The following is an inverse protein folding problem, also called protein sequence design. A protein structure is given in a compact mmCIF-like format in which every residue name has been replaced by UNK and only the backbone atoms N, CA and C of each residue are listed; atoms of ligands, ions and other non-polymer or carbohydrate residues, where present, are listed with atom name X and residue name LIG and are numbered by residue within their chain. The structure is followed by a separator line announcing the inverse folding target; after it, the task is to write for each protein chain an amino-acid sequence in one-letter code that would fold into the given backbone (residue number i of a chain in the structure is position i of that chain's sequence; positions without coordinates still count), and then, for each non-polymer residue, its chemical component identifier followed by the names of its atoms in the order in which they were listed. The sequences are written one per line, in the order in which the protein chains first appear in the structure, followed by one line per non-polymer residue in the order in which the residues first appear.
data_IF_336963237383
#
_entry.id   IF_336963237383
#
_cell.length_a   1.000
_cell.length_b   1.000
_cell.length_c   1.000
_cell.angle_alpha   90.00
_cell.angle_beta   90.00
_cell.angle_gamma   90.00
#
_symmetry.space_group_name_H-M   'P 1'
#
loop_
_entity.id
_entity.type
_entity.pdbx_description
1 polymer ?
#
# COMPACT_ATOMS: atom_id res chain seq x y z
N UNK A 1 -18.97 -52.01 15.66
CA UNK A 1 -18.82 -51.12 15.56
C UNK A 1 -17.54 -51.20 15.25
N UNK A 2 -17.51 -50.53 13.76
CA UNK A 2 -16.46 -49.94 13.13
C UNK A 2 -16.07 -48.69 13.09
N UNK A 3 -14.72 -48.78 13.60
CA UNK A 3 -14.07 -47.30 13.64
C UNK A 3 -13.93 -46.68 12.73
N UNK A 4 -14.55 -45.55 12.49
CA UNK A 4 -14.54 -44.92 10.94
C UNK A 4 -13.76 -43.45 11.76
N UNK A 5 -12.33 -44.00 11.22
CA UNK A 5 -11.63 -43.18 11.33
C UNK A 5 -11.87 -41.84 10.44
N UNK A 6 -11.61 -40.79 10.44
CA UNK A 6 -11.55 -39.47 9.15
C UNK A 6 -10.57 -39.42 8.43
N UNK A 7 -10.78 -40.25 7.47
CA UNK A 7 -9.38 -40.01 6.00
C UNK A 7 -9.01 -38.89 6.37
N UNK A 8 -7.58 -38.69 6.71
CA UNK A 8 -6.85 -37.56 6.47
C UNK A 8 -7.18 -36.93 4.63
N UNK A 9 -7.36 -35.80 4.73
CA UNK A 9 -8.12 -34.93 3.68
C UNK A 9 -6.62 -34.68 2.96
N UNK A 10 -6.11 -35.39 1.76
CA UNK A 10 -4.77 -34.95 0.70
C UNK A 10 -4.84 -32.95 1.21
N UNK A 11 -3.54 -33.14 1.16
CA UNK A 11 -3.45 -31.48 1.28
C UNK A 11 -3.23 -30.97 -0.01
N UNK A 12 -4.14 -30.32 -0.41
CA UNK A 12 -4.09 -29.67 -1.87
C UNK A 12 -3.23 -28.47 -2.01
N UNK A 13 -2.63 -28.40 -3.37
CA UNK A 13 -1.46 -27.59 -3.02
C UNK A 13 -2.35 -26.02 -3.42
N UNK A 14 -2.07 -25.08 -2.50
CA UNK A 14 -2.32 -24.13 -2.58
C UNK A 14 -3.02 -23.36 -4.11
N UNK A 15 -4.24 -22.93 -3.93
CA UNK A 15 -4.11 -22.12 -5.22
C UNK A 15 -3.37 -20.90 -5.47
N UNK A 16 -3.31 -20.61 -6.80
CA UNK A 16 -2.13 -19.41 -6.77
C UNK A 16 -3.05 -18.49 -7.84
N UNK A 17 -3.01 -17.55 -8.04
CA UNK A 17 -3.46 -16.55 -9.21
C UNK A 17 -2.54 -15.20 -9.02
N UNK A 18 -2.07 -15.10 -10.17
CA UNK A 18 -1.23 -13.84 -10.81
C UNK A 18 -2.35 -13.32 -11.21
N UNK A 19 -2.35 -11.72 -10.44
CA UNK A 19 -3.60 -11.01 -10.83
C UNK A 19 -2.71 -9.68 -11.55
N UNK A 20 -2.85 -9.43 -13.09
CA UNK A 20 -2.42 -8.06 -13.53
C UNK A 20 -2.98 -7.15 -13.87
N UNK A 21 -3.05 -5.89 -12.95
CA UNK A 21 -3.71 -4.55 -13.22
C UNK A 21 -2.87 -3.98 -15.01
N UNK A 22 -3.77 -3.94 -15.81
CA UNK A 22 -3.45 -3.16 -17.34
C UNK A 22 -4.05 -2.20 -17.85
N UNK A 23 -3.56 -1.21 -17.97
CA UNK A 23 -4.27 0.13 -18.92
C UNK A 23 -3.21 0.65 -20.40
N UNK A 24 -3.50 -0.35 -21.47
CA UNK A 24 -2.96 0.14 -22.46
C UNK A 24 -1.60 -0.54 -22.62
N UNK A 25 -1.33 -1.37 -22.68
CA UNK A 25 -0.45 -2.58 -22.54
C UNK A 25 -0.36 -3.83 -23.49
N UNK A 26 -1.05 -3.91 -24.53
CA UNK A 26 -1.09 -4.69 -25.73
C UNK A 26 0.07 -5.13 -26.49
N UNK A 27 1.15 -4.33 -26.37
CA UNK A 27 2.68 -4.61 -26.40
C UNK A 27 3.34 -5.51 -25.69
N UNK A 28 2.89 -5.40 -24.48
CA UNK A 28 3.48 -6.27 -23.04
C UNK A 28 3.17 -7.67 -22.91
N UNK A 29 1.88 -7.32 -22.79
CA UNK A 29 1.02 -8.14 -21.49
C UNK A 29 1.09 -9.73 -22.11
N UNK A 30 1.17 -10.02 -23.61
CA UNK A 30 1.31 -11.37 -23.95
C UNK A 30 1.84 -11.72 -22.90
N UNK A 31 3.57 -11.51 -23.39
CA UNK A 31 4.70 -11.65 -22.77
C UNK A 31 4.94 -11.86 -21.11
N UNK A 32 3.63 -10.71 -20.35
CA UNK A 32 3.76 -11.39 -19.29
C UNK A 32 2.50 -12.64 -18.62
N UNK A 33 1.86 -12.88 -19.63
CA UNK A 33 0.86 -13.81 -19.35
C UNK A 33 1.97 -14.94 -19.61
N UNK A 34 2.73 -15.33 -20.72
CA UNK A 34 3.47 -16.11 -21.20
C UNK A 34 4.54 -16.89 -19.83
N UNK A 35 5.22 -15.69 -19.12
CA UNK A 35 6.30 -15.65 -18.58
C UNK A 35 5.26 -16.28 -17.39
N UNK A 36 3.95 -16.02 -16.96
CA UNK A 36 3.28 -16.67 -15.61
C UNK A 36 3.56 -17.90 -16.19
N UNK A 37 2.62 -18.24 -17.28
CA UNK A 37 2.51 -19.82 -17.40
C UNK A 37 3.35 -20.44 -17.35
N UNK A 38 4.67 -20.23 -17.85
CA UNK A 38 5.95 -20.89 -17.99
C UNK A 38 6.49 -20.88 -16.63
N UNK A 39 6.62 -19.72 -15.49
CA UNK A 39 6.99 -20.06 -13.95
C UNK A 39 5.94 -20.62 -12.97
N UNK A 40 5.11 -20.46 -13.47
CA UNK A 40 3.88 -20.95 -12.35
C UNK A 40 2.65 -21.54 -13.28
N UNK A 41 3.21 -23.21 -13.31
CA UNK A 41 2.18 -24.05 -13.67
C UNK A 41 1.05 -24.61 -13.21
N UNK A 42 -0.07 -23.97 -13.48
CA UNK A 42 -1.68 -24.47 -12.41
C UNK A 42 -2.06 -23.28 -12.12
N UNK A 43 -1.24 -22.61 -12.12
CA UNK A 43 -1.82 -20.64 -11.47
C UNK A 43 -2.90 -20.41 -12.81
N UNK A 44 -4.01 -19.54 -12.17
CA UNK A 44 -4.78 -18.84 -12.77
C UNK A 44 -4.30 -17.62 -13.09
N UNK A 45 -4.22 -17.11 -14.35
CA UNK A 45 -3.62 -16.03 -14.51
C UNK A 45 -4.85 -14.87 -15.06
N UNK A 46 -5.38 -13.88 -14.06
CA UNK A 46 -6.24 -12.80 -14.29
C UNK A 46 -5.55 -11.82 -14.93
N UNK A 47 -6.09 -11.26 -15.77
CA UNK A 47 -5.82 -9.98 -16.27
C UNK A 47 -6.58 -8.54 -16.06
N UNK A 48 -6.53 -7.64 -15.70
CA UNK A 48 -7.60 -6.51 -15.23
C UNK A 48 -7.42 -5.64 -15.69
N UNK A 49 -8.35 -5.22 -17.20
CA UNK A 49 -8.39 -4.15 -18.14
C UNK A 49 -9.13 -2.72 -17.26
N UNK A 50 -8.54 -1.88 -17.17
CA UNK A 50 -8.81 -0.63 -16.69
C UNK A 50 -9.08 0.39 -17.72
N UNK A 51 -10.22 0.46 -18.85
CA UNK A 51 -10.27 1.04 -19.75
C UNK A 51 -9.41 0.98 -21.19
N UNK A 52 -8.52 0.29 -21.05
CA UNK A 52 -7.66 0.34 -22.51
C UNK A 52 -8.42 0.75 -23.55
N UNK A 53 -7.55 1.56 -24.36
CA UNK A 53 -7.94 1.88 -25.73
C UNK A 53 -7.45 1.46 -26.96
N UNK A 54 -6.41 0.09 -26.25
CA UNK A 54 -5.78 -0.39 -27.66
C UNK A 54 -6.20 -1.84 -27.42
N UNK A 55 -5.86 -3.21 -28.53
CA UNK A 55 -5.74 -3.94 -27.94
C UNK A 55 -5.74 -4.99 -26.71
N UNK A 56 -5.30 -4.95 -26.00
CA UNK A 56 -4.99 -5.25 -24.46
C UNK A 56 -5.99 -6.29 -24.14
N UNK A 57 -6.66 -5.94 -24.12
CA UNK A 57 -7.74 -7.07 -23.73
C UNK A 57 -7.77 -8.55 -24.31
N UNK A 58 -8.00 -8.26 -25.44
CA UNK A 58 -7.92 -9.31 -26.85
C UNK A 58 -6.65 -10.02 -26.74
N UNK A 59 -5.43 -9.26 -26.16
CA UNK A 59 -4.13 -9.86 -26.46
C UNK A 59 -4.16 -10.66 -25.58
N UNK A 60 -4.57 -10.28 -24.17
CA UNK A 60 -4.42 -11.05 -23.16
C UNK A 60 -5.43 -12.18 -23.17
N UNK A 61 -6.65 -12.09 -23.57
CA UNK A 61 -7.37 -13.36 -23.94
C UNK A 61 -6.79 -13.95 -24.67
N UNK A 62 -6.08 -13.85 -25.93
CA UNK A 62 -5.31 -14.67 -26.71
C UNK A 62 -4.29 -15.70 -26.35
N UNK A 63 -3.60 -14.72 -25.33
CA UNK A 63 -2.28 -15.59 -24.55
C UNK A 63 -2.80 -16.28 -23.77
N UNK A 64 -3.87 -16.54 -23.52
CA UNK A 64 -5.03 -17.56 -22.11
C UNK A 64 -5.43 -16.75 -20.86
N UNK A 65 -5.44 -15.27 -20.69
CA UNK A 65 -5.84 -15.13 -19.36
C UNK A 65 -6.67 -14.63 -19.15
N UNK A 66 -7.09 -15.16 -17.94
CA UNK A 66 -9.15 -14.77 -17.92
C UNK A 66 -9.09 -13.04 -17.61
N UNK A 67 -9.71 -12.51 -18.44
CA UNK A 67 -9.58 -10.70 -18.85
C UNK A 67 -10.87 -10.37 -17.95
N UNK A 68 -11.26 -9.35 -16.95
CA UNK A 68 -11.96 -8.33 -16.22
C UNK A 68 -12.20 -7.06 -16.73
N UNK A 69 -13.20 -6.91 -17.02
CA UNK A 69 -13.29 -5.39 -17.48
C UNK A 69 -13.71 -4.76 -15.83
N UNK A 70 -12.72 -3.20 -15.51
CA UNK A 70 -12.78 -2.66 -14.77
C UNK A 70 -13.17 -1.27 -15.28
N UNK A 71 -14.32 -0.63 -15.31
CA UNK A 71 -14.89 0.67 -15.42
C UNK A 71 -14.37 1.60 -14.82
N UNK A 72 -13.95 1.28 -13.41
CA UNK A 72 -13.87 3.09 -12.33
C UNK A 72 -11.99 2.99 -12.92
N UNK A 73 -11.81 4.08 -13.51
CA UNK A 73 -10.40 3.83 -14.02
C UNK A 73 -9.27 4.58 -12.72
N UNK A 74 -8.52 3.90 -12.61
CA UNK A 74 -7.50 4.36 -11.97
C UNK A 74 -6.89 2.44 -11.01
N UNK A 75 -5.58 2.36 -10.65
CA UNK A 75 -4.87 0.91 -10.60
C UNK A 75 -5.64 0.65 -9.27
N UNK A 76 -5.95 1.31 -8.26
CA UNK A 76 -6.36 1.35 -6.42
C UNK A 76 -8.08 0.48 -7.04
N UNK A 77 -8.50 0.84 -7.85
CA UNK A 77 -10.12 0.29 -8.19
C UNK A 77 -10.14 -0.67 -8.98
N UNK A 78 -8.88 -1.25 -9.93
CA UNK A 78 -8.74 -2.60 -10.19
C UNK A 78 -7.74 -2.89 -8.77
N UNK A 79 -6.96 -3.16 -8.47
CA UNK A 79 -6.75 -4.06 -6.72
C UNK A 79 -7.73 -4.17 -6.34
N UNK A 80 -8.75 -3.43 -5.71
CA UNK A 80 -10.12 -3.38 -5.38
C UNK A 80 -11.02 -4.74 -5.99
N UNK A 81 -10.88 -4.78 -7.10
CA UNK A 81 -11.51 -6.01 -7.59
C UNK A 81 -11.17 -7.20 -8.00
N UNK A 82 -9.18 -7.01 -7.91
CA UNK A 82 -8.82 -8.57 -8.19
C UNK A 82 -9.21 -8.79 -6.74
N UNK A 83 -9.05 -8.57 -5.55
CA UNK A 83 -9.03 -8.97 -4.23
C UNK A 83 -10.70 -9.44 -4.15
N UNK A 84 -12.07 -8.59 -4.64
CA UNK A 84 -12.61 -9.29 -4.44
C UNK A 84 -13.23 -10.22 -5.31
N UNK A 85 -12.75 -10.72 -6.76
CA UNK A 85 -13.39 -11.25 -7.41
C UNK A 85 -12.39 -12.40 -7.55
N UNK A 86 -11.14 -12.35 -7.35
CA UNK A 86 -10.70 -13.39 -7.27
C UNK A 86 -10.54 -14.22 -5.71
N UNK A 87 -10.61 -15.08 -6.20
CA UNK A 87 -10.17 -16.83 -4.42
C UNK A 87 -9.60 -17.48 -5.05
N UNK A 88 -8.22 -17.06 -4.06
CA UNK A 88 -6.94 -17.72 -4.12
C UNK A 88 -6.41 -18.07 -3.15
N UNK A 89 -5.52 -18.80 -2.76
CA UNK A 89 -4.65 -18.87 -1.21
C UNK A 89 -3.41 -17.68 -1.45
N UNK A 90 -2.83 -17.91 -2.49
CA UNK A 90 -1.67 -16.78 -2.58
C UNK A 90 -1.74 -15.63 -3.95
N UNK A 91 -1.58 -14.62 -3.77
CA UNK A 91 -2.12 -13.43 -4.97
C UNK A 91 -0.41 -13.44 -5.34
N UNK A 92 -0.30 -13.22 -6.82
CA UNK A 92 0.79 -12.93 -7.37
C UNK A 92 0.52 -11.56 -8.07
N UNK A 93 0.89 -9.97 -8.14
CA UNK A 93 0.29 -8.95 -8.05
C UNK A 93 1.39 -8.35 -9.06
N UNK A 94 1.50 -8.10 -9.87
CA UNK A 94 2.49 -7.80 -11.20
C UNK A 94 2.17 -6.79 -12.02
N UNK A 95 2.44 -5.55 -12.60
CA UNK A 95 2.09 -4.63 -13.25
C UNK A 95 2.64 -5.30 -14.76
N UNK A 96 1.62 -5.27 -15.88
CA UNK A 96 1.38 -5.78 -17.01
C UNK A 96 2.46 -5.01 -18.36
N UNK A 97 3.67 -4.29 -17.46
CA UNK A 97 3.96 -3.80 -18.63
C UNK A 97 5.47 -4.52 -18.84
N UNK A 98 5.51 -5.72 -19.11
CA UNK A 98 7.06 -6.78 -18.83
C UNK A 98 8.15 -6.13 -18.03
N UNK A 99 7.87 -4.99 -17.37
CA UNK A 99 9.17 -4.58 -16.50
C UNK A 99 9.36 -5.78 -15.92
N UNK A 100 9.22 -6.33 -14.87
CA UNK A 100 8.85 -7.28 -13.52
C UNK A 100 9.63 -8.77 -14.54
N UNK A 101 10.58 -9.30 -13.93
CA UNK A 101 10.95 -10.62 -13.75
C UNK A 101 9.52 -11.61 -13.16
N UNK A 102 9.12 -12.34 -14.06
CA UNK A 102 7.82 -13.29 -13.69
C UNK A 102 8.82 -14.32 -13.31
N UNK A 103 9.80 -15.05 -14.06
CA UNK A 103 10.55 -16.08 -13.41
C UNK A 103 10.72 -16.13 -11.62
N UNK A 104 10.74 -14.95 -11.52
CA UNK A 104 11.16 -14.41 -9.77
C UNK A 104 9.89 -15.01 -8.93
N UNK A 105 8.53 -15.30 -9.72
CA UNK A 105 7.76 -15.66 -8.94
C UNK A 105 7.30 -17.13 -8.06
N UNK A 106 7.93 -17.97 -8.45
CA UNK A 106 8.02 -18.85 -7.04
C UNK A 106 9.00 -18.84 -6.39
N UNK A 107 9.94 -18.56 -6.28
CA UNK A 107 10.86 -18.00 -5.00
C UNK A 107 10.39 -17.14 -4.25
N UNK A 108 9.39 -15.91 -4.42
CA UNK A 108 8.84 -14.92 -3.81
C UNK A 108 7.76 -15.58 -2.98
N UNK A 109 6.73 -16.36 -3.81
CA UNK A 109 5.32 -17.27 -3.04
C UNK A 109 6.09 -18.57 -2.42
N UNK A 110 7.56 -18.82 -2.40
CA UNK A 110 8.26 -19.94 -1.45
C UNK A 110 8.59 -19.03 -0.40
N UNK A 111 9.38 -17.98 -0.16
CA UNK A 111 9.28 -17.41 0.47
C UNK A 111 8.51 -16.72 1.38
N UNK A 112 7.31 -16.15 0.94
CA UNK A 112 6.00 -16.11 1.52
C UNK A 112 5.31 -17.63 2.34
N UNK A 113 5.63 -18.97 1.86
CA UNK A 113 4.82 -19.87 2.73
C UNK A 113 6.13 -20.12 3.51
N UNK A 114 7.64 -20.60 3.05
CA UNK A 114 8.79 -20.85 4.46
C UNK A 114 8.51 -19.63 6.00
N UNK A 115 8.11 -18.09 5.51
CA UNK A 115 8.34 -17.31 6.47
C UNK A 115 7.15 -17.40 7.46
N UNK A 116 6.06 -18.21 6.47
CA UNK A 116 4.75 -17.92 7.36
C UNK A 116 4.21 -16.35 7.10
N UNK A 117 4.62 -15.56 6.18
CA UNK A 117 4.45 -14.17 5.57
C UNK A 117 3.10 -14.04 5.33
N UNK A 118 2.82 -12.46 5.48
CA UNK A 118 1.18 -12.24 4.67
C UNK A 118 1.47 -11.40 3.13
N UNK A 119 2.97 -11.05 3.19
CA UNK A 119 2.78 -9.91 1.89
C UNK A 119 4.81 -10.15 1.69
N UNK A 120 4.90 -10.54 0.39
CA UNK A 120 6.12 -10.68 -0.34
C UNK A 120 6.64 -9.31 -1.26
N UNK A 121 7.23 -8.23 -1.05
CA UNK A 121 7.59 -7.33 -2.12
C UNK A 121 8.81 -7.66 -2.71
N UNK A 122 8.92 -7.85 -3.98
CA UNK A 122 9.72 -7.66 -4.78
C UNK A 122 10.49 -6.49 -5.51
N UNK A 123 11.86 -6.07 -4.66
CA UNK A 123 12.13 -5.41 -4.75
C UNK A 123 12.90 -4.83 -6.24
N UNK A 124 13.00 -4.09 -6.67
CA UNK A 124 13.64 -3.85 -8.14
C UNK A 124 14.94 -3.19 -7.66
N UNK A 125 16.00 -4.40 -8.01
CA UNK A 125 17.33 -4.58 -8.32
C UNK A 125 17.51 -3.53 -9.91
N UNK A 126 18.80 -3.00 -9.86
CA UNK A 126 19.22 -2.16 -10.77
C UNK A 126 20.62 -2.98 -11.22
N UNK A 127 20.21 -3.82 -12.08
CA UNK A 127 21.56 -4.69 -12.46
C UNK A 127 22.78 -3.93 -12.89
N UNK A 128 22.78 -2.64 -12.81
CA UNK A 128 23.46 -1.84 -13.10
C UNK A 128 24.06 -1.50 -14.68
N UNK A 129 23.47 -2.39 -15.76
CA UNK A 129 23.40 -2.52 -17.47
C UNK A 129 22.62 -1.76 -18.17
N UNK A 130 21.51 -1.15 -17.20
CA UNK A 130 20.69 -0.23 -17.91
C UNK A 130 20.42 1.19 -16.77
N UNK A 131 21.60 1.92 -16.63
CA UNK A 131 21.70 3.32 -16.46
C UNK A 131 20.43 4.29 -16.35
N UNK A 132 19.87 3.79 -17.71
CA UNK A 132 18.39 4.70 -18.31
C UNK A 132 16.96 4.35 -17.77
N UNK A 133 17.28 3.33 -16.64
CA UNK A 133 15.76 2.49 -16.77
C UNK A 133 15.31 3.32 -15.59
N UNK A 134 16.17 3.90 -14.71
CA UNK A 134 15.57 4.64 -13.54
C UNK A 134 16.10 6.38 -13.72
N UNK A 135 15.20 6.81 -14.12
CA UNK A 135 15.35 8.91 -13.98
C UNK A 135 15.56 8.92 -12.26
N UNK A 136 17.05 9.84 -12.13
CA UNK A 136 17.63 10.23 -11.14
C UNK A 136 16.76 10.61 -9.99
N UNK A 137 15.76 11.17 -10.20
CA UNK A 137 14.64 12.00 -9.81
C UNK A 137 13.41 11.14 -8.69
N UNK A 138 13.31 9.90 -9.92
CA UNK A 138 12.69 8.57 -9.40
C UNK A 138 13.16 7.93 -8.17
N UNK A 139 13.98 7.79 -8.28
CA UNK A 139 14.86 7.27 -7.22
C UNK A 139 15.12 7.81 -5.54
N UNK A 140 15.45 9.14 -5.76
CA UNK A 140 15.10 9.78 -4.79
C UNK A 140 13.60 9.89 -3.98
N UNK A 141 13.08 10.37 -5.08
CA UNK A 141 11.82 10.22 -4.67
C UNK A 141 10.93 9.05 -4.05
N UNK A 142 11.39 7.67 -4.37
CA UNK A 142 10.96 6.74 -3.85
C UNK A 142 11.51 6.73 -2.09
N UNK A 143 12.89 7.13 -2.36
CA UNK A 143 13.69 6.66 -0.55
C UNK A 143 13.19 7.58 -0.24
N UNK A 144 12.95 8.74 -0.17
CA UNK A 144 12.10 9.70 1.18
C UNK A 144 10.84 9.49 0.66
N UNK A 145 9.82 8.96 -0.13
CA UNK A 145 8.78 8.33 0.64
C UNK A 145 8.59 7.48 0.83
N UNK A 146 9.56 6.68 0.44
CA UNK A 146 9.67 5.26 1.84
C UNK A 146 9.80 5.51 3.18
N UNK A 147 11.16 6.13 3.42
CA UNK A 147 11.53 6.86 4.41
C UNK A 147 10.51 7.43 5.26
N UNK A 148 9.49 8.38 4.71
CA UNK A 148 8.29 8.94 5.00
C UNK A 148 7.38 7.93 5.97
N UNK A 149 7.20 7.11 5.10
CA UNK A 149 6.47 5.75 5.52
C UNK A 149 6.92 5.17 6.84
N UNK A 150 8.32 4.06 6.41
CA UNK A 150 8.92 4.11 7.39
C UNK A 150 8.91 4.71 9.14
N UNK A 151 9.22 5.96 8.81
CA UNK A 151 9.37 6.69 10.27
C UNK A 151 8.16 7.20 10.99
N UNK A 152 7.15 6.89 9.95
CA UNK A 152 5.56 7.18 10.48
C UNK A 152 5.04 6.23 11.30
N UNK A 153 4.63 5.23 10.35
CA UNK A 153 4.54 3.51 10.58
C UNK A 153 5.33 2.66 11.22
N UNK A 154 6.62 2.77 10.99
CA UNK A 154 7.76 2.03 11.42
C UNK A 154 7.89 0.88 10.18
N UNK A 155 8.57 -0.41 10.65
CA UNK A 155 9.02 -1.01 9.64
C UNK A 155 10.39 -1.11 9.09
N UNK A 156 11.05 -1.62 8.05
CA UNK A 156 12.23 -1.77 7.40
C UNK A 156 12.13 -2.36 5.81
N UNK A 157 11.03 -1.57 5.13
CA UNK A 157 10.73 -1.49 3.86
C UNK A 157 11.59 -0.55 2.87
N UNK A 158 12.27 -1.19 1.47
CA UNK A 158 13.19 -0.09 0.67
C UNK A 158 12.33 0.18 -0.20
N UNK A 159 11.54 -0.39 -0.94
CA UNK A 159 11.00 -0.39 -2.67
C UNK A 159 9.34 -0.44 -1.51
N UNK A 160 8.92 0.62 -1.32
CA UNK A 160 7.15 1.05 -0.73
C UNK A 160 6.54 0.96 -2.38
N UNK A 161 7.08 1.62 -3.19
CA UNK A 161 6.74 1.92 -4.49
C UNK A 161 6.39 0.49 -5.57
N UNK A 162 7.04 -0.96 -5.36
CA UNK A 162 7.40 -1.88 -5.99
C UNK A 162 5.67 -2.71 -6.54
N UNK A 163 5.39 -2.68 -7.55
CA UNK A 163 3.85 -2.76 -7.89
C UNK A 163 4.15 -4.74 -8.20
N UNK A 164 5.47 -5.58 -8.14
CA UNK A 164 5.32 -6.92 -7.52
C UNK A 164 5.33 -7.16 -6.36
N UNK A 165 4.55 -7.48 -5.94
CA UNK A 165 4.21 -8.04 -4.42
C UNK A 165 3.27 -9.71 -4.85
N UNK A 166 3.78 -10.45 -3.53
CA UNK A 166 2.93 -11.14 -3.01
C UNK A 166 2.39 -11.44 -2.34
N UNK A 167 1.13 -11.95 -1.70
CA UNK A 167 0.05 -12.00 -0.74
C UNK A 167 -0.17 -13.34 -0.31
N UNK A 168 -0.71 -13.23 1.06
CA UNK A 168 -1.56 -14.06 1.32
C UNK A 168 -2.68 -14.00 1.38
N UNK A 169 -4.00 -14.80 1.18
CA UNK A 169 -5.49 -14.90 1.46
C UNK A 169 -5.95 -13.88 2.47
N UNK A 170 -5.42 -13.73 3.61
CA UNK A 170 -5.99 -13.60 4.80
C UNK A 170 -5.40 -11.44 4.52
N UNK A 171 -4.31 -11.63 3.80
CA UNK A 171 -3.92 -10.04 3.28
C UNK A 171 -4.81 -9.36 2.39
N UNK A 172 -5.09 -9.96 1.08
CA UNK A 172 -5.76 -9.77 0.49
C UNK A 172 -7.37 -9.23 0.74
N UNK A 173 -8.13 -10.48 1.60
CA UNK A 173 -9.46 -10.40 2.18
C UNK A 173 -9.35 -9.55 3.31
N UNK A 174 -8.19 -8.62 4.13
CA UNK A 174 -8.16 -8.14 5.11
C UNK A 174 -8.52 -6.32 4.63
N UNK A 175 -7.91 -6.43 2.97
CA UNK A 175 -7.46 -4.83 2.70
C UNK A 175 -8.43 -4.30 2.28
N UNK A 176 -8.85 -2.99 2.48
CA UNK A 176 -9.70 -2.08 2.41
C UNK A 176 -9.86 -1.70 1.02
N UNK A 177 -8.78 -0.95 0.53
CA UNK A 177 -8.49 -0.76 -1.06
C UNK A 177 -9.32 0.29 -0.94
N UNK A 178 -8.71 1.63 -0.38
CA UNK A 178 -9.65 2.95 -0.52
C UNK A 178 -8.88 3.78 -1.43
N UNK A 179 -7.75 3.82 -1.92
CA UNK A 179 -7.27 4.43 -2.61
C UNK A 179 -7.82 4.24 -4.12
N UNK A 180 -7.88 5.17 -5.18
CA UNK A 180 -8.34 4.93 -6.43
C UNK A 180 -7.00 4.58 -7.72
N UNK A 181 -5.66 5.48 -7.46
CA UNK A 181 -5.02 5.52 -8.21
C UNK A 181 -3.35 5.15 -7.52
N UNK A 182 -2.58 5.12 -8.14
CA UNK A 182 -1.10 4.51 -7.97
C UNK A 182 -0.56 4.93 -6.43
N UNK A 183 -1.57 5.68 -5.85
CA UNK A 183 -0.97 5.75 -4.37
C UNK A 183 -1.51 4.34 -3.52
N UNK A 184 -2.18 3.60 -4.43
CA UNK A 184 -2.48 2.13 -3.73
C UNK A 184 -1.54 1.29 -3.02
N UNK A 185 -0.30 1.24 -3.90
CA UNK A 185 1.12 0.42 -3.55
C UNK A 185 1.30 1.08 -1.92
N UNK A 186 1.26 2.75 -1.44
CA UNK A 186 1.68 2.91 -0.69
C UNK A 186 0.31 2.66 0.64
N UNK A 187 -0.66 2.12 0.12
CA UNK A 187 -1.89 2.12 1.24
C UNK A 187 -1.68 0.25 1.48
N UNK A 188 -1.42 -0.14 0.28
CA UNK A 188 -0.89 -1.56 0.60
C UNK A 188 0.14 -1.50 1.78
N UNK A 189 1.32 -1.04 1.69
CA UNK A 189 2.20 -1.28 2.31
C UNK A 189 1.78 -0.85 3.75
N UNK A 190 0.80 0.56 3.96
CA UNK A 190 0.55 0.78 5.38
C UNK A 190 -0.49 0.05 6.01
N UNK A 191 -1.03 -0.74 5.29
CA UNK A 191 -1.74 -1.47 5.62
C UNK A 191 -1.25 -3.03 6.38
N UNK A 192 0.14 -3.31 6.01
CA UNK A 192 0.89 -4.58 6.61
C UNK A 192 1.66 -3.79 7.99
N UNK A 193 2.15 -2.56 7.67
CA UNK A 193 2.59 -2.01 8.92
C UNK A 193 1.57 -1.92 10.13
N UNK A 194 0.08 -1.26 9.88
CA UNK A 194 -0.99 -1.23 10.77
C UNK A 194 -1.24 -2.48 11.54
N UNK A 195 -1.22 -3.30 10.53
CA UNK A 195 -1.51 -4.73 11.39
C UNK A 195 -0.44 -5.31 11.93
N UNK A 196 0.92 -5.67 11.86
CA UNK A 196 1.86 -5.94 12.27
C UNK A 196 2.04 -6.88 11.03
N UNK A 197 1.49 -7.42 9.96
CA UNK A 197 1.86 -8.28 9.41
C UNK A 197 2.92 -8.48 9.20
N UNK A 198 3.32 -10.02 9.44
CA UNK A 198 4.60 -10.43 8.68
C UNK A 198 5.26 -10.46 7.25
N UNK A 199 5.95 -9.45 6.78
CA UNK A 199 6.56 -9.58 5.73
C UNK A 199 7.98 -9.50 4.99
N UNK A 200 7.83 -9.38 3.90
CA UNK A 200 9.67 -9.56 3.71
C UNK A 200 9.42 -8.72 2.21
N UNK A 201 11.33 -8.55 2.08
CA UNK A 201 11.24 -7.78 0.40
C UNK A 201 12.35 -9.19 -0.12
N UNK A 202 12.60 -9.23 -1.22
CA UNK A 202 13.11 -10.54 -1.91
C UNK A 202 13.79 -9.51 -3.43
N UNK A 203 14.77 -9.72 -3.61
CA UNK A 203 15.53 -8.83 -5.05
C UNK A 203 14.96 -9.02 -6.00
N UNK A 204 14.06 -8.08 -7.35
CA UNK A 204 13.52 -8.86 -8.25
C UNK A 204 14.31 -8.30 -9.30
N UNK A 205 15.03 -9.01 -10.40
CA UNK A 205 15.38 -8.22 -11.80
C UNK A 205 14.18 -7.06 -12.23
N UNK A 206 14.90 -5.76 -12.77
CA UNK A 206 13.79 -4.71 -13.28
C UNK A 206 14.37 -4.27 -14.64
N UNK A 207 13.53 -4.70 -15.42
CA UNK A 207 14.10 -4.47 -16.99
C UNK A 207 13.18 -3.36 -18.00
N UNK A 208 14.13 -2.69 -18.55
CA UNK A 208 13.05 -1.95 -19.60
C UNK A 208 12.00 -1.83 -20.08
N UNK A 209 11.07 -1.06 -20.32
CA UNK A 209 9.83 -1.41 -20.99
C UNK A 209 10.37 -1.89 -22.40
N UNK A 210 9.46 -2.71 -23.53
CA UNK A 210 9.34 -3.04 -24.63
C UNK A 210 9.57 -1.70 -25.37
N UNK A 211 10.21 -1.50 -26.41
CA UNK A 211 10.20 -0.31 -27.75
C UNK A 211 8.32 -0.14 -27.78
N UNK A 212 8.16 1.43 -27.84
CA UNK A 212 6.83 2.09 -28.02
C UNK A 212 6.21 2.14 -26.70
N UNK A 213 6.30 1.76 -26.03
CA UNK A 213 5.74 1.13 -24.43
C UNK A 213 6.00 2.18 -23.25
N UNK A 214 5.05 3.21 -23.02
CA UNK A 214 5.37 4.68 -22.77
C UNK A 214 5.20 4.52 -21.03
N UNK A 215 5.64 4.79 -20.16
CA UNK A 215 5.38 5.23 -18.74
C UNK A 215 4.06 6.08 -18.25
N UNK A 216 2.72 5.39 -17.66
CA UNK A 216 2.23 6.18 -17.33
C UNK A 216 1.79 7.04 -16.34
N UNK A 217 3.21 6.76 -15.68
CA UNK A 217 3.57 7.45 -14.06
C UNK A 217 4.18 9.08 -14.65
N UNK A 218 3.68 9.99 -13.86
CA UNK A 218 4.07 11.85 -14.32
C UNK A 218 4.89 11.67 -12.45
N UNK A 219 6.42 12.05 -12.42
CA UNK A 219 6.79 12.17 -11.49
C UNK A 219 7.01 13.14 -10.78
N UNK A 220 5.86 14.38 -10.68
CA UNK A 220 5.85 15.57 -10.03
C UNK A 220 4.58 15.18 -9.80
N UNK A 221 3.12 14.83 -10.50
CA UNK A 221 1.87 14.82 -10.19
C UNK A 221 1.45 13.56 -9.14
N UNK A 222 2.26 12.49 -9.74
CA UNK A 222 1.76 11.28 -8.97
C UNK A 222 2.90 11.45 -7.19
N UNK A 223 4.18 11.64 -7.83
CA UNK A 223 4.99 12.10 -6.36
C UNK A 223 4.11 13.18 -5.19
N UNK A 224 3.25 14.07 -5.56
CA UNK A 224 2.23 14.93 -5.21
C UNK A 224 1.37 14.05 -4.77
N UNK A 225 0.42 13.18 -5.55
CA UNK A 225 -0.36 12.27 -5.15
C UNK A 225 -0.05 11.37 -3.75
N UNK A 226 1.31 10.41 -3.84
CA UNK A 226 1.68 9.60 -2.80
C UNK A 226 2.03 10.42 -1.77
N UNK A 227 2.54 11.66 -1.65
CA UNK A 227 2.71 12.66 -0.19
C UNK A 227 1.53 12.90 0.45
N UNK A 228 0.62 13.56 -0.76
CA UNK A 228 -0.68 13.93 0.02
C UNK A 228 -1.73 12.39 0.98
N UNK A 229 -1.14 11.28 0.35
CA UNK A 229 -1.90 10.15 0.54
C UNK A 229 -1.17 9.61 2.21
N UNK A 230 0.10 9.49 2.35
CA UNK A 230 0.72 9.15 3.07
C UNK A 230 0.25 10.62 4.19
N UNK A 231 -0.09 11.74 4.10
CA UNK A 231 -0.29 12.86 5.05
C UNK A 231 -1.88 12.06 5.53
N UNK A 232 -2.65 12.05 4.82
CA UNK A 232 -4.09 11.79 4.56
C UNK A 232 -4.00 10.58 5.56
N UNK A 233 -3.04 9.29 5.55
CA UNK A 233 -3.23 8.09 6.18
C UNK A 233 -2.48 8.67 7.55
N UNK A 234 -1.23 9.69 7.56
CA UNK A 234 -0.79 9.73 8.60
C UNK A 234 -1.96 10.48 9.60
N UNK A 235 -2.98 11.31 9.11
CA UNK A 235 -3.99 11.61 9.86
C UNK A 235 -5.38 10.64 10.38
N UNK A 236 -5.46 9.82 9.08
CA UNK A 236 -6.23 8.86 9.25
C UNK A 236 -5.82 7.60 10.77
N UNK A 237 -4.33 7.29 10.63
CA UNK A 237 -3.90 5.81 11.31
C UNK A 237 -3.15 6.42 12.37
N UNK A 238 -2.52 8.06 12.63
CA UNK A 238 -2.35 8.07 13.72
C UNK A 238 -2.78 9.51 14.68
N UNK A 239 -3.90 9.52 14.54
CA UNK A 239 -4.93 10.94 14.64
C UNK A 239 -4.28 11.90 15.88
N UNK A 240 -3.70 10.93 17.32
CA UNK A 240 -3.45 11.66 18.57
C UNK A 240 -1.73 12.07 18.08
N UNK A 241 -1.02 11.72 17.19
CA UNK A 241 -0.05 12.44 17.41
C UNK A 241 -0.21 13.52 16.29
N UNK A 242 -0.78 13.34 15.13
CA UNK A 242 -0.98 14.59 14.33
C UNK A 242 -1.59 15.87 14.64
N UNK A 243 -2.94 15.64 15.72
CA UNK A 243 -3.69 16.48 16.31
C UNK A 243 -2.81 17.30 18.12
N UNK A 244 -1.51 16.38 18.28
CA UNK A 244 -1.08 16.91 19.51
C UNK A 244 0.11 17.90 18.95
N UNK A 245 0.79 17.95 17.63
CA UNK A 245 1.65 18.34 17.18
C UNK A 245 0.96 19.85 16.98
N UNK A 246 -0.32 19.58 16.66
CA UNK A 246 -0.62 21.16 16.13
C UNK A 246 -1.65 21.65 17.31
N UNK A 247 -1.81 20.60 18.51
CA UNK A 247 -1.69 21.06 19.41
C UNK A 247 -0.76 21.91 20.45
N UNK A 248 0.68 21.32 20.40
CA UNK A 248 1.72 22.27 21.15
C UNK A 248 1.81 23.75 20.18
N UNK A 249 1.91 23.50 18.65
CA UNK A 249 2.15 24.74 18.18
C UNK A 249 1.35 25.92 18.22
N UNK A 250 0.14 25.55 18.39
CA UNK A 250 -0.94 26.72 18.90
C UNK A 250 -0.33 26.92 19.86
N UNK A 251 -0.53 25.90 20.91
CA UNK A 251 -0.08 26.35 22.70
C UNK A 251 1.62 27.32 22.66
N UNK A 252 2.31 26.42 22.38
CA UNK A 252 3.56 27.59 22.40
C UNK A 252 3.07 28.78 21.56
N UNK A 253 2.58 28.90 20.57
CA UNK A 253 2.25 30.26 19.23
C UNK A 253 1.43 30.84 20.94
N UNK A 254 0.17 30.59 21.38
CA UNK A 254 -0.35 31.06 22.84
C UNK A 254 0.85 31.76 23.27
N UNK A 255 1.76 31.15 24.31
CA UNK A 255 2.70 30.73 25.24
C UNK A 255 3.42 32.58 24.62
N UNK A 256 3.93 32.34 23.64
CA UNK A 256 4.99 33.50 22.89
C UNK A 256 4.14 34.71 22.92
N UNK A 257 2.91 34.82 22.66
CA UNK A 257 1.82 36.18 22.55
C UNK A 257 1.91 36.51 23.90
N UNK A 258 2.13 36.05 25.06
CA UNK A 258 1.24 36.26 26.43
C UNK A 258 2.84 36.68 27.18
N UNK A 259 3.56 36.15 26.96
CA UNK A 259 4.77 36.45 27.75
C UNK A 259 5.31 37.95 27.54
N UNK A 260 5.10 39.22 26.17
CA UNK A 260 5.20 40.56 26.41
C UNK A 260 3.97 41.39 27.13
N UNK A 261 2.84 40.83 27.38
CA UNK A 261 1.57 40.77 27.68
C UNK A 261 2.07 40.90 29.29
N UNK A 262 2.13 39.70 29.99
CA UNK A 262 2.66 39.20 31.31
C UNK A 262 3.66 40.54 31.91
N UNK A 263 5.07 40.34 31.21
CA UNK A 263 6.21 41.03 31.10
C UNK A 263 4.84 42.69 31.42
N UNK A 264 4.40 43.46 30.87
CA UNK A 264 3.83 44.42 30.45
C UNK A 264 2.98 44.65 31.69
N UNK A 265 1.94 44.06 32.16
CA UNK A 265 1.04 43.30 33.29
C UNK A 265 2.31 44.05 34.50
N UNK A 266 3.01 43.03 34.65
CA UNK A 266 3.67 42.93 36.19
C UNK A 266 4.65 44.16 36.51
N UNK A 267 4.60 45.43 35.36
CA UNK A 267 5.69 46.45 35.52
C UNK A 267 4.19 47.43 35.56
N UNK A 268 3.29 47.45 35.11
CA UNK A 268 2.16 48.45 34.88
C UNK A 268 0.47 48.26 35.51
N UNK A 269 0.42 47.12 35.60
CA UNK A 269 -1.24 46.65 36.22
C UNK A 269 -1.76 47.17 34.87
N UNK A 270 -1.58 47.08 33.91
CA UNK A 270 -2.54 47.21 32.79
C UNK A 270 -2.29 46.58 31.78
N UNK A 271 -3.62 46.19 30.81
CA UNK A 271 -3.33 45.01 29.82
C UNK A 271 -3.47 45.62 28.02
N UNK A 272 -2.35 46.98 27.42
CA UNK A 272 -2.56 48.05 26.97
C UNK A 272 -2.95 47.12 25.66
N UNK A 273 -2.78 46.02 25.05
CA UNK A 273 -3.14 45.13 23.73
C UNK A 273 -3.90 43.69 23.81
N UNK A 274 -5.26 44.44 24.18
CA UNK A 274 -6.50 43.50 24.42
C UNK A 274 -6.58 42.65 23.44
N UNK A 275 -6.46 43.17 22.08
CA UNK A 275 -6.66 42.25 20.78
C UNK A 275 -5.64 41.18 21.02
N UNK A 276 -4.23 41.35 21.29
CA UNK A 276 -3.06 40.08 21.71
C UNK A 276 -3.17 38.98 22.85
N UNK A 277 -4.05 39.64 23.99
CA UNK A 277 -4.56 39.20 24.79
C UNK A 277 -5.64 37.84 24.26
N UNK A 278 -6.81 38.55 23.56
CA UNK A 278 -8.10 37.86 23.38
C UNK A 278 -7.09 36.46 21.99
N UNK A 279 -6.76 37.13 21.03
CA UNK A 279 -5.90 35.82 20.42
C UNK A 279 -5.14 34.93 21.11
N UNK A 280 -4.26 34.95 22.03
CA UNK A 280 -3.38 34.25 22.47
C UNK A 280 -4.37 33.36 23.73
N UNK A 281 -5.52 33.76 24.11
CA UNK A 281 -6.93 33.02 24.33
C UNK A 281 -6.94 32.23 23.65
N UNK A 282 -8.08 32.59 22.17
CA UNK A 282 -8.51 31.58 21.10
C UNK A 282 -7.41 30.49 20.59
N UNK A 283 -6.37 30.54 20.41
CA UNK A 283 -4.89 29.99 19.98
C UNK A 283 -4.89 28.46 21.26
N UNK A 284 -4.87 29.33 22.65
CA UNK A 284 -4.76 28.30 23.56
C UNK A 284 -6.32 27.60 23.38
N UNK A 285 -7.67 27.77 23.42
CA UNK A 285 -8.81 27.57 22.78
C UNK A 285 -8.65 26.30 22.12
N UNK A 286 -8.47 26.98 20.63
CA UNK A 286 -8.10 26.25 19.49
C UNK A 286 -7.19 24.99 19.82
N UNK A 287 -5.90 25.05 20.85
CA UNK A 287 -4.92 23.80 21.07
C UNK A 287 -5.47 22.96 22.14
N UNK A 288 -6.38 23.60 23.30
CA UNK A 288 -7.53 22.13 23.54
C UNK A 288 -8.57 21.31 23.03
N UNK A 289 -8.67 22.21 22.14
CA UNK A 289 -9.94 21.55 20.74
C UNK A 289 -9.23 20.82 20.32
N UNK A 290 -7.89 21.10 19.67
CA UNK A 290 -7.24 19.69 18.42
C UNK A 290 -7.35 18.73 20.02
N UNK A 291 -6.12 19.01 20.56
CA UNK A 291 -6.34 17.74 21.26
C UNK A 291 -7.02 16.95 21.93
N UNK A 292 -8.45 17.61 21.76
CA UNK A 292 -9.44 16.44 22.30
C UNK A 292 -10.19 16.04 20.87
N UNK A 293 -9.93 16.60 19.95
CA UNK A 293 -9.87 16.03 18.69
C UNK A 293 -8.97 14.86 18.13
N UNK A 294 -8.18 14.80 18.87
CA UNK A 294 -7.15 14.01 18.45
C UNK A 294 -7.66 12.53 19.23
N UNK A 295 -7.95 12.89 20.29
CA UNK A 295 -8.09 12.13 21.66
C UNK A 295 -9.63 10.99 21.23
N UNK A 296 -10.71 12.02 20.70
CA UNK A 296 -12.01 11.29 20.06
C UNK A 296 -11.72 10.64 18.57
N UNK A 297 -10.68 11.37 17.82
CA UNK A 297 -10.43 10.32 16.62
C UNK A 297 -9.17 9.57 16.84
N UNK A 298 -8.87 9.10 17.90
CA UNK A 298 -7.73 7.97 17.95
C UNK A 298 -8.63 7.00 18.73
N UNK A 299 -9.60 7.43 19.54
CA UNK A 299 -10.86 6.06 19.66
C UNK A 299 -11.55 5.49 18.64
N UNK A 300 -12.01 6.40 17.56
CA UNK A 300 -12.53 5.57 16.62
C UNK A 300 -11.29 5.08 15.52
N UNK A 301 -9.82 5.61 15.45
CA UNK A 301 -8.77 4.96 14.70
C UNK A 301 -9.33 3.35 15.38
N UNK A 302 -8.77 3.03 16.84
CA UNK A 302 -8.54 1.69 17.61
C UNK A 302 -9.83 1.07 16.97
N UNK A 303 -11.37 1.11 17.64
CA UNK A 303 -11.96 0.35 16.67
C UNK A 303 -11.87 -0.19 15.32
N UNK A 304 -11.81 1.08 14.13
CA UNK A 304 -11.43 0.60 13.11
C UNK A 304 -10.01 -0.64 12.86
N UNK A 305 -9.01 -0.34 13.47
CA UNK A 305 -8.14 -1.28 13.57
C UNK A 305 -8.56 -2.68 14.01
N UNK A 306 -9.03 -2.47 15.43
CA UNK A 306 -10.04 -3.85 15.85
C UNK A 306 -10.71 -4.47 14.54
N UNK A 307 -11.90 -4.00 13.96
CA UNK A 307 -12.80 -4.85 12.92
C UNK A 307 -11.55 -5.33 11.49
N UNK A 308 -10.05 -4.70 11.58
CA UNK A 308 -9.06 -5.02 10.73
C UNK A 308 -8.73 -6.55 10.58
N UNK A 309 -8.58 -5.86 12.05
CA UNK A 309 -7.46 -7.38 12.60
C UNK A 309 -8.59 -8.00 12.89
N UNK A 310 -9.81 -8.41 13.52
CA UNK A 310 -10.87 -9.49 13.69
C UNK A 310 -11.10 -9.88 12.01
N UNK A 311 -11.60 -9.03 10.88
CA UNK A 311 -11.11 -9.49 9.42
C UNK A 311 -10.08 -10.99 9.51
N UNK A 312 -8.61 -10.21 9.70
CA UNK A 312 -7.22 -10.84 9.62
C UNK A 312 -7.66 -12.08 9.98
N UNK A 313 -7.85 -11.78 11.31
CA UNK A 313 -7.75 -13.10 12.40
C UNK A 313 -8.61 -14.40 12.15
N UNK A 314 -9.70 -13.67 11.26
CA UNK A 314 -11.10 -15.01 10.82
C UNK A 314 -10.38 -15.61 9.63
N UNK A 315 -8.83 -15.38 9.29
CA UNK A 315 -8.88 -16.21 7.71
C UNK A 315 -8.00 -16.99 8.13
N UNK A 316 -7.47 -18.46 8.00
CA UNK A 316 -6.37 -19.04 7.68
C UNK A 316 -5.28 -18.61 7.29
N UNK A 317 -4.03 -19.23 8.10
CA UNK A 317 -2.43 -18.40 7.30
C UNK A 317 -2.42 -19.49 6.12
N UNK A 318 -1.12 -19.29 5.48
CA UNK A 318 -1.32 -19.36 4.47
C UNK A 318 -0.41 -20.98 4.30
N UNK A 319 0.22 -21.65 5.72
CA UNK A 319 0.58 -22.77 5.83
C UNK A 319 -0.23 -23.65 6.12
N UNK A 320 -1.87 -23.28 6.35
CA UNK A 320 -3.38 -23.79 7.30
C UNK A 320 -3.65 -24.22 5.82
N UNK A 321 -3.55 -23.56 4.68
CA UNK A 321 -3.87 -23.90 3.42
C UNK A 321 -3.16 -24.90 2.58
N UNK A 322 -1.99 -24.85 3.08
CA UNK A 322 -0.93 -26.19 2.44
C UNK A 322 -1.30 -27.25 3.06
N UNK A 323 -1.75 -27.56 4.25
CA UNK A 323 -2.00 -28.80 5.47
C UNK A 323 -3.56 -29.45 4.87
N UNK A 324 -4.49 -28.65 4.29
CA UNK A 324 -5.63 -29.26 4.15
C UNK A 324 -5.46 -29.45 2.28
#
# INVERSE_FOLDING_TARGET
MTDDAPTANRSAAPRIAAVIPCFNEALAIAQVVAGFRAALPGAEIHVFDNNSTDDTAAVARAAGAVVTHVAARGKGNVVRRMFADVEADIYVMVDGDATYDTAAAPRLIQRLIDGNLDMVVGNRVDDGQNALTYRAGHRLGNRMLTGAVVQLFGGGLTDMLSGYRVFSRRYAKSFPALSRGFEIETELTVHALELRMPYAEESTAYSTRPEGSHSKLSTYRDGWRILKTICKLFVSERPLQFFSIIAALLAAGAVVLVIPLLVTYLHTGLVPRLPTAVLATGAMLAAMLSMVCGVVMHAVTLGRREAKRLRYLAIPGVRHCATR
#
